data_IF_113248133297
#
_entry.id   IF_113248133297
#
_cell.length_a   1.000
_cell.length_b   1.000
_cell.length_c   1.000
_cell.angle_alpha   90.00
_cell.angle_beta   90.00
_cell.angle_gamma   90.00
#
_symmetry.space_group_name_H-M   'P 1'
#
loop_
_entity.id
_entity.type
_entity.pdbx_description
1 polymer ?
#
# COMPACT_ATOMS: atom_id res chain seq x y z
N UNK A 1 9.55 -13.77 2.33
CA UNK A 1 10.73 -12.83 2.45
C UNK A 1 10.22 -11.50 1.75
N UNK A 2 8.85 -11.46 2.01
CA UNK A 2 8.31 -10.28 1.79
C UNK A 2 8.46 -8.79 2.40
N UNK A 3 8.37 -9.37 3.74
CA UNK A 3 8.41 -7.85 5.06
C UNK A 3 9.73 -7.33 5.12
N UNK A 4 10.37 -7.81 4.08
CA UNK A 4 11.89 -6.64 4.14
C UNK A 4 12.03 -5.89 3.36
N UNK A 5 10.65 -5.55 2.27
CA UNK A 5 11.07 -4.63 1.67
C UNK A 5 9.67 -3.51 2.10
N UNK A 6 8.80 -3.86 2.70
CA UNK A 6 7.47 -3.20 3.73
C UNK A 6 8.56 -2.42 4.65
N UNK A 7 9.23 -2.84 5.60
CA UNK A 7 9.85 -2.29 6.50
C UNK A 7 11.21 -1.84 6.19
N UNK A 8 11.49 -1.72 4.90
CA UNK A 8 12.46 -0.75 3.94
C UNK A 8 11.97 0.48 4.02
N UNK A 9 10.65 0.59 3.44
CA UNK A 9 10.36 1.40 2.82
C UNK A 9 9.71 2.79 4.08
N UNK A 10 9.20 2.03 5.00
CA UNK A 10 8.64 2.73 6.16
C UNK A 10 9.76 3.42 7.32
N UNK A 11 10.65 2.64 7.05
CA UNK A 11 12.06 3.23 8.03
C UNK A 11 12.74 4.68 6.85
N UNK A 12 12.72 4.25 5.87
CA UNK A 12 13.48 5.27 4.31
C UNK A 12 12.71 6.05 4.36
N UNK A 13 11.15 6.09 4.55
CA UNK A 13 9.85 7.30 4.88
C UNK A 13 10.29 7.75 6.51
N UNK A 14 10.41 6.84 7.28
CA UNK A 14 10.97 7.90 8.63
C UNK A 14 12.04 8.39 8.82
N UNK A 15 13.04 8.06 8.34
CA UNK A 15 14.24 8.99 8.14
C UNK A 15 13.86 10.21 7.09
N UNK A 16 13.64 10.46 5.98
CA UNK A 16 13.27 11.06 4.99
C UNK A 16 12.06 12.22 6.35
N UNK A 17 11.15 11.74 6.67
CA UNK A 17 10.31 12.60 7.36
C UNK A 17 11.09 13.26 8.56
N UNK A 18 11.90 12.33 8.98
CA UNK A 18 12.94 13.13 10.41
C UNK A 18 13.53 14.20 9.96
N UNK A 19 14.63 14.23 8.22
CA UNK A 19 15.29 15.06 7.90
C UNK A 19 14.62 16.08 7.44
N UNK A 20 13.15 16.04 6.78
CA UNK A 20 12.38 17.33 6.50
C UNK A 20 11.93 18.00 7.63
N UNK A 21 11.83 17.32 8.83
CA UNK A 21 11.31 18.30 10.20
C UNK A 21 12.52 18.54 10.74
N UNK A 22 13.90 18.13 10.41
CA UNK A 22 15.31 19.22 10.60
C UNK A 22 15.23 20.11 10.09
N UNK A 23 14.72 19.98 8.26
CA UNK A 23 15.26 21.27 7.25
C UNK A 23 14.43 22.70 7.82
N UNK A 24 12.94 21.76 8.88
CA UNK A 24 11.94 23.08 8.95
C UNK A 24 12.48 24.15 10.70
N UNK A 25 13.06 22.94 11.59
CA UNK A 25 13.52 23.84 12.70
C UNK A 25 14.81 24.77 12.66
N UNK A 26 15.78 24.15 11.74
CA UNK A 26 16.76 25.27 11.24
C UNK A 26 16.29 26.28 10.80
N UNK A 27 15.46 27.75 11.76
CA UNK A 27 15.04 28.84 12.06
C UNK A 27 15.91 29.91 11.90
N UNK A 28 15.79 30.82 10.85
CA UNK A 28 17.17 31.49 10.44
C UNK A 28 17.22 32.49 10.81
N UNK A 29 17.53 32.49 12.59
CA UNK A 29 17.78 33.26 13.68
C UNK A 29 18.88 33.86 14.10
N UNK A 30 19.96 33.02 13.18
CA UNK A 30 21.13 33.81 12.94
C UNK A 30 21.83 33.97 11.34
N UNK A 31 21.75 35.61 11.65
CA UNK A 31 23.01 36.60 10.68
C UNK A 31 24.15 36.13 10.27
N UNK A 32 24.07 36.20 9.42
CA UNK A 32 25.43 36.63 8.42
C UNK A 32 26.65 35.33 7.92
N UNK A 33 25.82 34.26 7.37
CA UNK A 33 26.55 33.15 6.58
C UNK A 33 25.86 32.71 5.30
N UNK A 34 26.16 32.90 4.25
CA UNK A 34 26.34 32.63 2.93
C UNK A 34 25.96 30.81 2.98
N UNK A 35 26.77 30.39 3.99
CA UNK A 35 26.56 28.90 3.77
C UNK A 35 25.14 28.33 4.40
N UNK A 36 24.57 28.62 5.09
CA UNK A 36 23.39 28.18 5.82
C UNK A 36 22.16 28.17 4.39
N UNK A 37 22.62 28.98 3.66
CA UNK A 37 21.41 28.57 2.51
C UNK A 37 21.51 27.49 1.64
N UNK A 38 23.00 27.54 1.55
CA UNK A 38 23.61 26.30 0.39
C UNK A 38 22.84 25.20 1.10
N UNK A 39 23.50 25.01 2.45
CA UNK A 39 23.39 23.58 3.06
C UNK A 39 22.16 23.39 2.97
N UNK A 40 20.96 24.50 3.03
CA UNK A 40 19.37 24.00 3.14
C UNK A 40 19.21 23.50 1.92
N UNK A 41 19.88 24.13 0.49
CA UNK A 41 19.25 23.83 -0.61
C UNK A 41 19.82 22.50 -0.71
N UNK A 42 21.16 21.89 -0.75
CA UNK A 42 21.94 20.78 -0.57
C UNK A 42 20.96 19.92 0.60
N UNK A 43 20.83 19.66 1.38
CA UNK A 43 19.60 18.99 2.22
C UNK A 43 18.46 19.04 1.16
N UNK A 44 17.78 19.66 1.41
CA UNK A 44 16.41 19.71 0.13
C UNK A 44 16.84 19.07 -0.82
N UNK A 45 17.73 18.75 -1.54
CA UNK A 45 18.13 18.16 -3.02
C UNK A 45 18.30 17.09 -2.65
N UNK A 46 18.76 16.10 -1.40
CA UNK A 46 18.76 15.03 -1.05
C UNK A 46 18.02 14.19 -0.46
N UNK A 47 16.80 15.45 0.18
CA UNK A 47 15.39 14.69 0.22
C UNK A 47 14.68 14.18 -1.09
N UNK A 48 14.74 14.87 -2.06
CA UNK A 48 14.26 15.21 -3.49
C UNK A 48 14.08 13.61 -3.94
N UNK A 49 15.58 14.07 -3.80
CA UNK A 49 16.59 12.27 -4.49
C UNK A 49 15.69 11.15 -3.36
N UNK A 50 15.79 11.17 -2.29
CA UNK A 50 15.07 9.89 -1.53
C UNK A 50 13.78 10.20 -2.10
N UNK A 51 12.94 11.18 -1.80
CA UNK A 51 11.42 10.86 -2.29
C UNK A 51 11.21 10.05 -3.67
N UNK A 52 11.95 10.65 -4.51
CA UNK A 52 11.64 10.40 -5.63
C UNK A 52 11.80 8.49 -5.73
N UNK A 53 13.19 8.35 -4.81
CA UNK A 53 13.04 6.86 -5.10
C UNK A 53 12.23 5.67 -4.30
N UNK A 54 11.88 6.45 -3.14
CA UNK A 54 10.37 5.82 -2.26
C UNK A 54 9.16 5.94 -3.61
N UNK A 55 8.97 6.75 -3.92
CA UNK A 55 8.14 6.44 -5.26
C UNK A 55 8.33 5.58 -6.04
N UNK A 56 9.45 5.48 -6.42
CA UNK A 56 9.92 4.24 -7.16
C UNK A 56 9.90 2.88 -6.57
N UNK A 57 9.88 2.95 -5.09
CA UNK A 57 9.99 1.62 -4.94
C UNK A 57 8.38 1.22 -4.26
N UNK A 58 7.53 2.62 -4.16
CA UNK A 58 5.78 2.07 -3.95
C UNK A 58 5.36 1.71 -4.92
N UNK A 59 5.86 2.20 -6.59
CA UNK A 59 5.55 1.84 -7.65
C UNK A 59 5.79 0.21 -8.35
N UNK A 60 7.14 -0.07 -7.76
CA UNK A 60 7.33 -1.65 -7.76
C UNK A 60 6.60 -2.55 -6.98
N UNK A 61 6.73 -1.81 -5.61
CA UNK A 61 5.56 -3.08 -4.49
C UNK A 61 3.89 -3.21 -5.09
N UNK A 62 3.73 -2.13 -5.44
CA UNK A 62 2.37 -1.97 -6.21
C UNK A 62 2.46 -3.16 -7.83
N UNK A 63 3.67 -2.99 -8.18
CA UNK A 63 3.38 -4.10 -9.37
C UNK A 63 3.86 -5.37 -8.92
N UNK A 64 3.82 -5.55 -8.01
CA UNK A 64 4.30 -7.04 -7.30
C UNK A 64 3.62 -7.58 -6.86
N UNK A 65 2.08 -6.56 -6.51
CA UNK A 65 0.67 -7.14 -5.84
C UNK A 65 1.06 -7.63 -4.28
N UNK A 66 2.10 -7.15 -3.63
CA UNK A 66 2.75 -7.09 -2.35
C UNK A 66 1.65 -6.12 -1.84
N UNK A 67 1.26 -5.00 -1.93
CA UNK A 67 0.39 -3.85 -1.03
C UNK A 67 -0.89 -3.90 -1.84
N UNK A 68 -1.90 -4.07 -0.58
CA UNK A 68 -3.01 -3.45 -1.03
C UNK A 68 -2.89 -2.13 -1.58
N UNK A 69 -3.68 -1.84 -2.79
CA UNK A 69 -3.96 -0.72 -3.47
C UNK A 69 -4.67 0.98 -2.55
N UNK A 70 -4.82 0.20 -1.34
CA UNK A 70 -5.47 1.09 -0.42
C UNK A 70 -4.05 1.44 0.83
N UNK A 71 -3.26 1.11 0.97
CA UNK A 71 -1.97 1.20 1.35
C UNK A 71 -1.01 2.04 0.80
N UNK A 72 -0.68 1.55 -0.77
CA UNK A 72 -0.38 2.39 -1.56
C UNK A 72 -0.78 3.75 -2.04
N UNK A 73 -2.49 4.01 -2.33
CA UNK A 73 -2.43 5.39 -2.00
C UNK A 73 -2.41 5.88 -0.67
N UNK A 74 -2.55 5.38 0.44
CA UNK A 74 -2.27 6.30 1.55
C UNK A 74 -0.62 6.79 1.35
N UNK A 75 0.16 5.65 1.38
CA UNK A 75 1.45 5.94 0.77
C UNK A 75 1.89 7.02 0.09
N UNK A 76 1.25 6.94 -1.06
CA UNK A 76 1.17 7.91 -2.15
C UNK A 76 0.88 9.57 -1.29
N UNK A 77 -0.48 9.66 -0.56
CA UNK A 77 -0.83 10.71 0.28
C UNK A 77 0.28 11.31 0.93
N UNK A 78 0.47 10.45 1.90
CA UNK A 78 2.27 10.81 2.53
C UNK A 78 3.40 11.22 2.03
N UNK A 79 3.80 11.28 0.72
CA UNK A 79 5.08 11.35 -0.05
C UNK A 79 4.58 12.83 -0.32
N UNK A 80 3.23 12.75 -1.09
CA UNK A 80 2.45 13.81 -1.35
C UNK A 80 2.68 15.51 -0.27
N UNK A 81 2.16 14.80 0.60
CA UNK A 81 2.44 16.15 1.97
C UNK A 81 4.27 16.53 2.31
N UNK A 82 4.95 15.25 2.04
CA UNK A 82 6.76 15.57 2.30
C UNK A 82 7.01 16.77 1.68
N UNK A 83 6.48 16.63 0.00
CA UNK A 83 6.77 17.17 -0.81
C UNK A 83 5.88 18.32 -1.23
N UNK A 84 4.75 18.80 -0.59
CA UNK A 84 4.48 20.03 -0.93
C UNK A 84 5.15 20.74 0.08
N UNK A 85 5.80 20.24 1.90
CA UNK A 85 6.08 20.80 2.63
C UNK A 85 7.67 21.20 2.32
N UNK A 86 7.96 20.14 1.69
CA UNK A 86 9.53 20.90 0.88
C UNK A 86 9.95 21.70 -0.06
N UNK A 87 8.47 21.82 -0.56
CA UNK A 87 8.35 22.92 -1.65
C UNK A 87 8.44 24.06 -1.25
N UNK A 88 7.40 24.11 -0.03
CA UNK A 88 7.24 25.59 0.50
C UNK A 88 8.34 26.08 1.19
N UNK A 89 9.64 24.59 1.47
CA UNK A 89 10.68 25.25 2.29
C UNK A 89 11.69 25.50 1.41
N UNK A 90 11.78 25.20 0.42
CA UNK A 90 12.62 25.26 -0.94
C UNK A 90 12.37 26.36 -1.25
N UNK A 91 11.36 27.34 -1.14
CA UNK A 91 11.17 28.04 -2.59
C UNK A 91 10.89 27.68 -4.30
N UNK A 92 9.70 27.43 -4.17
CA UNK A 92 8.82 27.89 -5.38
C UNK A 92 8.42 29.05 -5.07
N UNK A 93 10.00 30.02 -5.05
CA UNK A 93 9.81 31.52 -5.69
C UNK A 93 9.11 31.56 -7.41
N UNK A 94 7.85 30.88 -7.59
CA UNK A 94 7.85 31.43 -8.97
C UNK A 94 7.54 32.62 -8.86
N UNK A 95 8.39 33.31 -9.68
CA UNK A 95 8.55 35.02 -10.11
C UNK A 95 7.00 35.25 -10.74
N UNK A 96 6.81 36.64 -10.40
CA UNK A 96 5.28 37.23 -10.63
C UNK A 96 5.37 38.34 -9.89
N UNK A 97 6.15 39.71 -9.63
CA UNK A 97 6.19 40.50 -9.76
C UNK A 97 7.16 41.58 -8.37
N UNK A 98 8.24 42.11 -9.18
CA UNK A 98 8.98 42.90 -8.53
C UNK A 98 8.62 43.95 -7.74
N UNK A 99 9.12 44.12 -6.13
CA UNK A 99 9.27 45.01 -5.83
C UNK A 99 10.29 45.60 -5.13
N UNK A 100 11.29 46.59 -5.49
CA UNK A 100 10.88 47.91 -5.16
C UNK A 100 11.13 48.13 -4.01
N UNK A 101 12.70 48.72 -3.49
CA UNK A 101 13.17 49.05 -2.13
C UNK A 101 11.64 50.03 -1.17
N UNK A 102 11.68 49.40 0.04
CA UNK A 102 10.97 49.76 0.67
C UNK A 102 11.05 51.16 1.36
N UNK A 103 9.96 52.24 0.84
CA UNK A 103 9.71 53.39 1.59
C UNK A 103 9.13 53.11 2.99
N UNK A 104 10.33 53.30 4.27
CA UNK A 104 9.44 53.95 5.99
C UNK A 104 8.48 54.72 5.97
N UNK A 105 7.60 53.72 6.52
CA UNK A 105 6.13 54.79 6.82
C UNK A 105 5.66 53.59 7.97
N UNK A 106 5.25 53.58 8.77
CA UNK A 106 3.58 53.49 9.39
C UNK A 106 2.68 52.35 9.56
N UNK A 107 3.07 51.71 10.91
CA UNK A 107 2.58 51.12 11.74
C UNK A 107 0.94 50.82 11.51
N UNK A 108 0.71 50.07 10.28
CA UNK A 108 -0.45 49.75 9.43
C UNK A 108 -0.04 48.22 9.00
N UNK A 109 1.29 48.01 8.50
CA UNK A 109 1.38 46.83 7.78
C UNK A 109 1.51 45.45 8.56
N UNK A 110 1.31 45.85 9.89
CA UNK A 110 1.61 43.97 10.21
C UNK A 110 0.17 43.42 10.63
N UNK A 111 -0.79 44.03 10.36
CA UNK A 111 -2.30 43.38 10.29
C UNK A 111 -2.63 42.74 8.68
N UNK A 112 -2.43 44.17 7.23
CA UNK A 112 -2.24 43.96 6.53
C UNK A 112 -1.52 42.72 5.94
N UNK A 113 -0.51 42.77 6.36
CA UNK A 113 0.43 41.69 6.00
C UNK A 113 -0.18 40.04 6.03
N UNK A 114 -0.71 40.21 7.41
CA UNK A 114 -0.97 38.78 8.23
C UNK A 114 -2.85 38.28 7.68
N UNK A 115 -3.26 39.32 7.18
CA UNK A 115 -4.29 38.97 6.25
C UNK A 115 -4.05 38.54 4.78
N UNK A 116 -2.67 38.71 4.20
CA UNK A 116 -2.76 37.86 3.05
C UNK A 116 -2.01 36.80 3.07
N UNK A 117 -1.65 36.82 4.47
CA UNK A 117 -0.56 35.48 4.84
C UNK A 117 -2.07 34.32 5.15
N UNK A 118 -3.05 34.89 5.46
CA UNK A 118 -4.57 34.20 6.06
C UNK A 118 -5.12 33.48 4.86
N UNK A 119 -5.23 34.76 3.61
CA UNK A 119 -5.34 34.76 2.47
C UNK A 119 -5.01 33.16 1.24
N UNK A 120 -3.74 33.19 1.77
CA UNK A 120 -2.75 32.28 0.91
C UNK A 120 -3.00 31.04 1.36
N UNK A 121 -3.11 30.52 3.03
CA UNK A 121 -3.05 29.66 3.42
C UNK A 121 -4.33 29.09 3.05
N UNK A 122 -5.80 30.23 3.29
CA UNK A 122 -6.86 29.78 2.75
C UNK A 122 -7.04 29.26 0.98
N UNK A 123 -6.26 29.43 0.11
CA UNK A 123 -5.95 29.06 -1.04
C UNK A 123 -5.66 27.70 -1.43
N UNK A 124 -4.46 27.49 -0.51
CA UNK A 124 -3.78 26.42 -0.20
C UNK A 124 -4.40 25.06 0.57
N UNK A 125 -5.57 25.85 1.86
CA UNK A 125 -6.55 24.82 2.10
C UNK A 125 -7.61 24.23 1.11
N UNK A 126 -8.01 25.11 -0.04
CA UNK A 126 -8.91 24.64 -1.03
C UNK A 126 -8.23 24.13 -1.98
N UNK A 127 -6.91 23.89 -2.45
CA UNK A 127 -6.29 23.62 -3.23
C UNK A 127 -6.08 21.23 -2.35
N UNK A 128 -5.65 21.71 -1.24
CA UNK A 128 -6.04 20.53 -0.23
C UNK A 128 -7.20 19.66 -0.19
N UNK A 129 -8.38 20.54 -0.78
CA UNK A 129 -9.94 20.13 0.06
C UNK A 129 -10.13 19.40 -1.05
N UNK A 130 -9.97 20.06 -2.33
CA UNK A 130 -9.86 19.62 -3.92
C UNK A 130 -9.18 18.25 -4.21
N UNK A 131 -8.10 18.00 -3.74
CA UNK A 131 -7.49 16.48 -3.54
C UNK A 131 -7.93 15.70 -2.66
N UNK A 132 -8.24 16.20 -1.52
CA UNK A 132 -9.10 15.09 -0.35
C UNK A 132 -10.19 14.68 -1.33
N UNK A 133 -11.21 15.72 -1.96
CA UNK A 133 -12.39 15.14 -2.30
C UNK A 133 -11.84 13.92 -3.57
N UNK A 134 -11.32 14.46 -4.29
CA UNK A 134 -10.51 13.42 -5.35
C UNK A 134 -9.97 12.11 -5.30
N UNK A 135 -9.43 12.60 -3.68
CA UNK A 135 -8.73 10.91 -3.04
C UNK A 135 -9.89 10.14 -2.74
N UNK A 136 -10.82 10.94 -1.82
CA UNK A 136 -12.66 10.25 -1.18
C UNK A 136 -13.46 9.84 -2.40
N UNK A 137 -13.77 9.70 -3.45
CA UNK A 137 -13.88 9.61 -4.85
C UNK A 137 -13.36 8.33 -4.90
N UNK A 138 -11.93 8.42 -5.58
CA UNK A 138 -11.08 7.12 -5.87
C UNK A 138 -11.19 6.00 -4.95
N UNK A 139 -11.27 6.55 -3.23
CA UNK A 139 -11.47 5.33 -2.60
C UNK A 139 -12.99 4.87 -2.45
N UNK A 140 -14.12 5.17 -2.80
CA UNK A 140 -15.36 4.65 -3.17
C UNK A 140 -15.19 4.34 -4.11
N UNK A 141 -14.74 4.20 -5.07
CA UNK A 141 -14.68 3.51 -6.58
C UNK A 141 -13.72 2.30 -5.95
N UNK A 142 -13.18 2.31 -4.97
CA UNK A 142 -11.97 0.80 -4.95
C UNK A 142 -13.15 0.48 -4.01
N UNK A 143 -13.34 1.07 -2.90
CA UNK A 143 -14.66 0.32 -2.22
C UNK A 143 -15.89 -0.81 -2.74
N UNK A 144 -16.11 0.02 -3.86
CA UNK A 144 -17.15 -0.86 -4.51
C UNK A 144 -16.64 -2.06 -5.30
N UNK A 145 -15.26 -1.74 -6.15
CA UNK A 145 -14.56 -2.73 -6.58
C UNK A 145 -14.26 -3.62 -5.64
N UNK A 146 -14.34 -3.29 -4.23
CA UNK A 146 -13.72 -4.55 -3.27
C UNK A 146 -14.89 -5.27 -2.56
N UNK A 147 -15.80 -4.78 -2.46
CA UNK A 147 -17.53 -5.40 -2.34
C UNK A 147 -17.67 -6.35 -3.36
N UNK A 148 -17.33 -5.86 -5.10
CA UNK A 148 -17.77 -6.93 -6.18
C UNK A 148 -16.61 -8.00 -5.49
N UNK A 149 -15.35 -7.81 -5.51
CA UNK A 149 -14.43 -8.81 -5.24
C UNK A 149 -14.88 -9.93 -3.94
N UNK A 150 -14.99 -9.36 -3.10
CA UNK A 150 -15.51 -10.04 -2.06
C UNK A 150 -17.00 -11.04 -2.57
N UNK A 151 -17.62 -10.34 -3.15
CA UNK A 151 -19.18 -11.50 -3.47
C UNK A 151 -18.76 -12.43 -4.80
N UNK A 152 -17.68 -11.88 -5.51
CA UNK A 152 -17.39 -12.88 -6.37
C UNK A 152 -16.21 -14.21 -5.27
N UNK A 153 -15.59 -13.50 -4.42
CA UNK A 153 -15.00 -14.69 -3.81
C UNK A 153 -15.97 -15.52 -2.77
N UNK A 154 -16.97 -15.22 -2.48
CA UNK A 154 -18.10 -15.80 -1.65
C UNK A 154 -18.76 -16.85 -2.64
N UNK A 155 -18.82 -16.43 -3.72
CA UNK A 155 -19.92 -16.78 -4.38
C UNK A 155 -18.46 -18.22 -4.76
N UNK A 156 -17.77 -17.84 -5.13
CA UNK A 156 -16.47 -18.83 -5.37
C UNK A 156 -15.72 -20.02 -4.56
N UNK A 157 -15.88 -19.50 -3.36
CA UNK A 157 -16.11 -20.03 -2.46
C UNK A 157 -17.63 -20.97 -1.93
N UNK A 158 -18.35 -21.04 -1.98
CA UNK A 158 -19.69 -21.93 -2.06
C UNK A 158 -19.49 -22.67 -3.18
N UNK A 159 -19.17 -22.91 -4.55
CA UNK A 159 -18.97 -23.46 -5.68
C UNK A 159 -17.78 -24.33 -4.68
N UNK A 160 -16.90 -24.09 -4.57
CA UNK A 160 -15.53 -24.57 -3.78
C UNK A 160 -16.28 -25.92 -2.89
N UNK A 161 -16.93 -25.54 -1.86
CA UNK A 161 -17.80 -26.21 -0.96
C UNK A 161 -18.63 -27.24 -1.67
N UNK A 162 -19.01 -26.72 -3.11
CA UNK A 162 -19.91 -28.06 -3.24
C UNK A 162 -19.36 -28.69 -4.24
N UNK A 163 -18.24 -28.06 -4.70
CA UNK A 163 -17.44 -29.07 -5.02
C UNK A 163 -16.48 -30.43 -4.28
N UNK A 164 -16.02 -29.92 -3.00
CA UNK A 164 -15.68 -30.49 -1.85
C UNK A 164 -16.77 -31.54 -1.55
N UNK A 165 -18.16 -31.20 -1.27
CA UNK A 165 -19.26 -32.06 -0.92
C UNK A 165 -19.13 -33.16 -2.02
N UNK A 166 -19.41 -33.04 -3.49
CA UNK A 166 -19.60 -34.01 -4.37
C UNK A 166 -18.41 -34.98 -4.56
N UNK A 167 -16.63 -34.15 -4.15
CA UNK A 167 -15.85 -34.82 -4.35
C UNK A 167 -16.03 -35.73 -3.13
N UNK A 168 -16.24 -35.71 -1.54
CA UNK A 168 -16.25 -36.71 -0.55
C UNK A 168 -17.17 -37.33 -0.70
N UNK A 169 -18.26 -36.95 -0.99
CA UNK A 169 -19.38 -37.73 -2.03
C UNK A 169 -18.60 -39.00 -2.64
N UNK A 170 -18.53 -38.76 -3.60
CA UNK A 170 -17.45 -39.51 -4.66
C UNK A 170 -16.46 -40.78 -4.23
N UNK A 171 -15.43 -39.91 -3.05
CA UNK A 171 -14.49 -40.47 -2.21
C UNK A 171 -15.08 -42.12 -1.48
N UNK A 172 -16.39 -41.39 -0.82
CA UNK A 172 -17.49 -41.89 -0.06
C UNK A 172 -18.00 -43.50 -0.97
N UNK A 173 -18.65 -43.48 -2.38
CA UNK A 173 -18.95 -44.45 -2.95
C UNK A 173 -17.60 -45.14 -3.62
N UNK A 174 -16.99 -44.73 -3.58
CA UNK A 174 -15.67 -45.92 -4.13
C UNK A 174 -15.06 -46.71 -3.21
N UNK A 175 -14.41 -46.04 -1.86
CA UNK A 175 -14.53 -46.63 -0.85
C UNK A 175 -15.59 -47.96 -0.31
N UNK A 176 -16.73 -47.56 -0.73
CA UNK A 176 -17.34 -48.78 -0.27
C UNK A 176 -17.23 -50.09 -1.55
N UNK A 177 -17.77 -49.92 -2.51
CA UNK A 177 -17.27 -50.41 -3.86
C UNK A 177 -15.79 -51.46 -3.79
N UNK A 178 -14.77 -50.43 -3.32
CA UNK A 178 -13.53 -51.22 -2.85
C UNK A 178 -13.36 -51.96 -1.90
N UNK A 179 -14.04 -52.12 -0.96
CA UNK A 179 -14.19 -53.03 -0.13
C UNK A 179 -15.20 -54.64 -0.29
N UNK A 180 -16.05 -54.07 -1.27
CA UNK A 180 -16.93 -55.36 -1.59
C UNK A 180 -16.32 -56.09 -2.58
N UNK A 181 -15.22 -55.32 -3.29
CA UNK A 181 -14.65 -56.20 -4.22
C UNK A 181 -13.40 -56.95 -3.82
N UNK A 182 -12.48 -56.60 -2.74
CA UNK A 182 -12.02 -57.33 -1.73
C UNK A 182 -12.29 -58.33 -0.90
N UNK A 183 -13.46 -58.23 -0.28
CA UNK A 183 -14.40 -59.45 0.11
C UNK A 183 -14.38 -60.66 -0.60
N UNK A 184 -15.08 -60.43 -2.12
CA UNK A 184 -15.72 -61.05 -3.05
C UNK A 184 -14.03 -62.06 -3.68
N UNK A 185 -12.95 -61.27 -3.79
CA UNK A 185 -11.77 -61.87 -3.91
C UNK A 185 -11.26 -62.90 -2.83
N UNK A 186 -11.45 -62.92 -1.96
CA UNK A 186 -11.03 -63.35 -0.88
C UNK A 186 -11.91 -64.58 -0.51
N UNK A 187 -13.46 -64.57 -0.47
CA UNK A 187 -13.94 -66.01 -0.98
C UNK A 187 -13.96 -66.42 -2.18
N UNK A 188 -13.71 -66.06 -3.42
CA UNK A 188 -13.02 -66.92 -4.96
C UNK A 188 -11.66 -67.85 -4.06
N UNK A 189 -10.95 -67.04 -3.50
CA UNK A 189 -9.35 -67.41 -2.96
C UNK A 189 -9.66 -68.58 -2.08
N UNK A 190 -10.69 -68.07 -1.15
CA UNK A 190 -11.10 -69.37 -0.18
C UNK A 190 -11.69 -70.57 -0.54
N UNK A 191 -12.59 -70.44 -1.47
CA UNK A 191 -13.05 -71.48 -2.36
C UNK A 191 -12.37 -72.42 -3.08
N UNK A 192 -11.79 -71.89 -4.00
CA UNK A 192 -10.04 -72.69 -4.78
C UNK A 192 -9.76 -73.34 -3.76
N UNK A 193 -9.32 -73.05 -2.69
CA UNK A 193 -8.22 -73.53 -1.55
C UNK A 193 -8.67 -74.65 -1.21
N UNK A 194 -10.03 -74.41 -0.58
CA UNK A 194 -10.97 -75.83 -0.15
C UNK A 194 -11.22 -76.89 -1.29
N UNK A 195 -10.84 -76.51 -2.27
CA UNK A 195 -11.45 -77.10 -3.57
C UNK A 195 -10.20 -78.33 -3.17
N UNK A 196 -8.96 -77.50 -3.11
CA UNK A 196 -7.58 -78.16 -3.67
C UNK A 196 -7.58 -78.92 -2.29
N UNK A 197 -7.92 -78.36 -1.14
CA UNK A 197 -8.00 -79.50 0.03
C UNK A 197 -8.83 -80.70 -0.02
N UNK A 198 -9.73 -80.79 -0.60
CA UNK A 198 -10.71 -81.80 -0.99
C UNK A 198 -10.17 -82.99 -2.13
N UNK A 199 -9.57 -82.10 -3.39
CA UNK A 199 -8.63 -82.97 -3.96
C UNK A 199 -7.48 -84.03 -3.40
N UNK A 200 -6.92 -83.38 -2.04
CA UNK A 200 -5.88 -84.05 -1.57
C UNK A 200 -6.03 -84.65 -0.83
N UNK A 201 -7.30 -84.50 0.62
CA UNK A 201 -7.59 -85.36 1.04
C UNK A 201 -8.75 -86.73 0.70
N UNK A 202 -9.35 -86.52 -0.56
CA UNK A 202 -10.22 -87.57 -0.82
C UNK A 202 -8.30 -88.58 -1.52
N UNK A 203 -7.56 -88.04 -2.58
CA UNK A 203 -6.53 -89.10 -2.85
C UNK A 203 -5.85 -90.00 -2.01
#
# INVERSE_FOLDING_TARGET
MNDYSMNGWDNEYARLARAASQLRTISPHNNNNNNSAQQKQDQATSIQTGLNRLDTQLHNLESSMTVSSVEAGRRRGLLDGLRGQLSELTGGSRSGGGIGRPPAGGGQSATAAALRHQDELIDDLAIGVGRLKTQTHMIHDESKAHVHLLNEMDTNVDLANQGLEDETRRAMRLREEKSVWRLHLVIVGLSVLLFLLILMGLS
#
